data_IF_706128807598
#
_entry.id   IF_706128807598
#
_cell.length_a   1.000
_cell.length_b   1.000
_cell.length_c   1.000
_cell.angle_alpha   90.00
_cell.angle_beta   90.00
_cell.angle_gamma   90.00
#
_symmetry.space_group_name_H-M   'P 1'
#
loop_
_entity.id
_entity.type
_entity.pdbx_description
1 polymer ?
#
# COMPACT_ATOMS: atom_id res chain seq x y z
N UNK A 1 2.87 8.36 -8.40
CA UNK A 1 3.67 6.72 -8.21
C UNK A 1 3.88 6.08 -8.89
N UNK A 2 4.75 5.01 -9.38
CA UNK A 2 4.73 3.86 -9.74
C UNK A 2 4.18 2.78 -9.13
N UNK A 3 3.60 1.82 -9.00
CA UNK A 3 2.73 0.75 -8.69
C UNK A 3 3.03 -0.34 -9.11
N UNK A 4 3.89 -1.72 -8.43
CA UNK A 4 3.82 -3.24 -9.07
C UNK A 4 3.25 -3.77 -8.05
N UNK A 5 3.31 -5.15 -8.04
CA UNK A 5 2.86 -5.91 -7.24
C UNK A 5 3.26 -7.22 -6.84
N UNK A 6 3.19 -7.93 -6.11
CA UNK A 6 4.11 -9.05 -5.40
C UNK A 6 4.01 -10.30 -6.38
N UNK A 7 2.66 -10.37 -6.59
CA UNK A 7 2.02 -11.27 -7.31
C UNK A 7 1.05 -11.12 -8.20
N UNK A 8 0.02 -11.56 -9.17
CA UNK A 8 -0.71 -11.81 -10.06
C UNK A 8 -2.42 -11.22 -9.31
N UNK A 9 -2.62 -12.10 -8.24
CA UNK A 9 -3.67 -12.33 -7.20
C UNK A 9 -3.84 -10.29 -6.99
N UNK A 10 -2.96 -10.31 -5.68
CA UNK A 10 -2.90 -8.91 -5.52
C UNK A 10 -3.18 -7.49 -6.67
N UNK A 11 -2.22 -7.51 -7.53
CA UNK A 11 -2.28 -7.22 -8.60
C UNK A 11 -4.11 -7.25 -9.66
N UNK A 12 -4.47 -8.64 -9.96
CA UNK A 12 -5.86 -8.28 -9.91
C UNK A 12 -7.38 -8.05 -9.13
N UNK A 13 -7.11 -8.20 -7.76
CA UNK A 13 -7.84 -7.56 -6.62
C UNK A 13 -8.22 -5.91 -6.93
N UNK A 14 -6.18 -5.09 -6.87
CA UNK A 14 -6.32 -3.82 -7.60
C UNK A 14 -6.71 -3.26 -8.55
N UNK A 15 -6.73 -4.10 -10.11
CA UNK A 15 -7.26 -3.58 -11.07
C UNK A 15 -8.96 -3.69 -11.52
N UNK A 16 -9.31 -5.41 -11.02
CA UNK A 16 -10.58 -5.77 -11.49
C UNK A 16 -11.39 -5.74 -10.05
N UNK A 17 -12.24 -4.83 -10.17
CA UNK A 17 -12.96 -4.22 -9.31
C UNK A 17 -14.14 -5.64 -8.91
N UNK A 18 -14.89 -6.39 -9.57
CA UNK A 18 -15.76 -7.62 -9.33
C UNK A 18 -14.93 -8.20 -8.14
N UNK A 19 -13.55 -9.01 -8.65
CA UNK A 19 -12.48 -9.54 -7.62
C UNK A 19 -12.11 -8.80 -6.09
N UNK A 20 -12.68 -7.65 -6.26
CA UNK A 20 -12.31 -7.14 -5.03
C UNK A 20 -13.46 -7.37 -4.49
N UNK A 21 -14.05 -6.87 -5.16
CA UNK A 21 -16.01 -6.62 -4.05
C UNK A 21 -16.25 -7.70 -3.52
N UNK A 22 -15.74 -8.99 -4.36
CA UNK A 22 -16.09 -10.21 -4.00
C UNK A 22 -15.07 -10.80 -2.88
N UNK A 23 -13.95 -10.56 -2.61
CA UNK A 23 -12.81 -10.80 -1.64
C UNK A 23 -12.90 -10.31 -0.29
N UNK A 24 -13.07 -9.01 -0.90
CA UNK A 24 -13.00 -7.82 0.26
C UNK A 24 -14.13 -7.21 0.83
N UNK A 25 -15.47 -7.13 -0.29
CA UNK A 25 -16.80 -6.68 -0.02
C UNK A 25 -16.86 -5.42 -0.20
N UNK A 26 -17.88 -4.75 -0.54
CA UNK A 26 -18.25 -3.54 -1.39
C UNK A 26 -17.39 -2.13 -0.79
N UNK A 27 -17.82 -1.95 0.42
CA UNK A 27 -17.29 -1.03 1.49
C UNK A 27 -15.67 -0.84 1.10
N UNK A 28 -15.08 -2.24 1.50
CA UNK A 28 -13.67 -1.99 1.39
C UNK A 28 -13.13 -1.44 0.28
N UNK A 29 -13.43 -2.82 -1.07
CA UNK A 29 -13.44 -2.28 -2.60
C UNK A 29 -13.55 -1.11 -3.22
N UNK A 30 -14.43 -0.59 -2.75
CA UNK A 30 -14.64 1.25 -2.60
C UNK A 30 -12.95 1.82 -2.29
N UNK A 31 -13.25 1.49 -0.88
CA UNK A 31 -12.02 2.23 -0.28
C UNK A 31 -10.45 1.72 -0.97
N UNK A 32 -10.32 0.60 -1.28
CA UNK A 32 -8.86 0.17 -1.93
C UNK A 32 -9.01 1.02 -3.25
N UNK A 33 -10.11 1.18 -4.05
CA UNK A 33 -10.31 2.18 -5.44
C UNK A 33 -9.86 3.96 -4.75
N UNK A 34 -10.00 4.44 -3.75
CA UNK A 34 -9.56 5.43 -3.32
C UNK A 34 -8.51 5.83 -3.37
N UNK A 35 -7.38 4.49 -2.35
CA UNK A 35 -6.41 4.32 -2.08
C UNK A 35 -5.17 4.56 -3.53
N UNK A 36 -5.26 3.36 -3.91
CA UNK A 36 -4.91 3.48 -5.96
C UNK A 36 -5.59 4.78 -5.88
N UNK A 37 -6.11 5.53 -6.26
CA UNK A 37 -6.09 6.70 -7.22
C UNK A 37 -5.32 7.68 -6.07
N UNK A 38 -5.45 7.75 -4.92
CA UNK A 38 -4.45 8.60 -3.50
C UNK A 38 -2.85 8.52 -4.17
N UNK A 39 -2.81 7.27 -4.45
CA UNK A 39 -1.36 6.35 -4.51
C UNK A 39 -0.63 7.02 -5.96
N UNK A 40 -1.25 7.09 -7.00
CA UNK A 40 -1.09 7.32 -8.50
C UNK A 40 -0.97 8.44 -8.52
N UNK A 41 -1.96 9.34 -7.52
CA UNK A 41 -1.81 11.13 -7.70
C UNK A 41 -0.51 11.50 -7.14
N UNK A 42 -0.52 11.26 -5.93
CA UNK A 42 0.90 11.67 -5.32
C UNK A 42 2.24 11.66 -5.78
N UNK A 43 3.17 12.52 -5.96
CA UNK A 43 4.58 12.47 -6.42
C UNK A 43 5.30 11.74 -5.97
N UNK A 44 5.23 11.15 -4.16
CA UNK A 44 5.79 9.71 -3.57
C UNK A 44 5.43 9.73 -2.09
N UNK A 45 5.62 8.72 -1.96
CA UNK A 45 4.66 8.12 -0.40
C UNK A 45 4.55 9.94 1.08
N UNK A 46 5.71 10.31 0.98
CA UNK A 46 5.58 11.54 2.00
C UNK A 46 3.94 12.42 1.60
N UNK A 47 3.61 12.52 0.25
CA UNK A 47 2.93 13.04 0.09
C UNK A 47 1.47 12.80 0.44
N UNK A 48 1.08 11.63 0.83
CA UNK A 48 0.07 10.85 1.19
C UNK A 48 -0.42 11.36 2.33
N UNK A 49 -1.55 12.01 2.48
CA UNK A 49 -2.66 12.85 3.74
C UNK A 49 -4.00 11.75 3.49
N UNK A 50 -4.00 10.99 2.90
CA UNK A 50 -5.05 9.45 3.61
C UNK A 50 -4.92 8.55 3.93
N UNK A 51 -5.44 8.05 4.60
CA UNK A 51 -5.63 6.70 4.45
C UNK A 51 -4.81 6.76 5.82
N UNK A 52 -4.08 7.09 6.89
CA UNK A 52 -3.38 7.34 8.11
C UNK A 52 -2.47 6.51 7.35
N UNK A 53 -1.21 6.72 6.59
CA UNK A 53 0.13 6.12 6.44
C UNK A 53 0.73 5.58 7.82
N UNK A 54 1.13 4.38 8.14
CA UNK A 54 2.43 4.16 8.95
C UNK A 54 3.13 2.75 8.80
N UNK A 55 3.90 3.21 9.24
CA UNK A 55 5.25 1.80 9.17
C UNK A 55 4.72 0.46 10.19
N UNK A 56 4.92 -0.34 9.69
CA UNK A 56 4.97 -1.51 10.26
C UNK A 56 6.21 -2.21 11.01
N UNK A 57 5.79 -3.27 11.93
CA UNK A 57 7.40 -3.35 12.70
C UNK A 57 7.34 -5.03 12.29
N UNK A 58 8.55 -5.79 13.44
CA UNK A 58 8.33 -7.21 13.09
C UNK A 58 8.10 -7.59 12.14
N UNK A 59 8.45 -8.72 11.68
CA UNK A 59 8.07 -9.25 10.38
C UNK A 59 7.66 -8.51 9.00
N UNK A 60 7.13 -7.53 9.13
CA UNK A 60 6.84 -6.92 8.31
C UNK A 60 7.90 -5.16 8.66
N UNK A 61 8.49 -5.41 8.94
CA UNK A 61 9.59 -4.20 8.95
C UNK A 61 10.00 -4.13 7.90
N UNK A 62 9.83 -2.79 7.09
CA UNK A 62 9.91 -2.23 5.88
C UNK A 62 8.82 -2.08 5.01
N UNK A 63 7.95 -2.35 5.57
CA UNK A 63 6.52 -2.00 5.14
C UNK A 63 5.67 -0.86 5.67
N UNK A 64 4.59 -0.13 5.01
CA UNK A 64 3.88 0.79 5.15
C UNK A 64 2.54 0.42 4.77
N UNK A 65 1.28 0.51 5.44
CA UNK A 65 0.20 0.16 5.41
C UNK A 65 -0.66 1.55 5.47
N UNK A 66 -2.09 1.36 4.74
CA UNK A 66 -2.55 2.00 4.28
C UNK A 66 -3.85 1.58 4.98
N UNK A 67 -5.19 2.12 5.52
CA UNK A 67 -6.31 1.62 5.96
C UNK A 67 -7.38 1.98 4.99
N UNK A 68 -8.10 0.49 4.90
CA UNK A 68 -8.96 0.49 4.16
C UNK A 68 -10.47 0.72 5.24
N UNK A 69 -10.92 -1.01 5.23
CA UNK A 69 -12.16 -0.65 6.22
C UNK A 69 -11.94 -1.55 7.47
N UNK A 70 -12.10 -1.23 9.03
CA UNK A 70 -12.25 -2.36 9.55
C UNK A 70 -11.01 -2.31 9.94
N UNK A 71 -10.31 -3.37 10.18
CA UNK A 71 -9.00 -3.69 10.24
C UNK A 71 -8.08 -4.54 8.88
N UNK A 72 -9.14 -4.29 8.12
CA UNK A 72 -8.33 -4.47 6.57
C UNK A 72 -7.34 -3.56 6.15
N UNK A 73 -6.48 -3.27 5.35
CA UNK A 73 -5.24 -2.79 5.64
C UNK A 73 -4.71 -3.14 4.01
N UNK A 74 -3.79 -2.11 2.99
CA UNK A 74 -3.52 -1.89 1.91
C UNK A 74 -1.70 -1.72 2.42
N UNK A 75 -0.91 -3.06 2.59
CA UNK A 75 0.26 -2.90 2.56
C UNK A 75 1.21 -2.76 0.98
N UNK A 76 2.23 -2.09 1.42
CA UNK A 76 3.18 -2.01 0.28
C UNK A 76 4.76 -1.77 1.08
N UNK A 77 5.48 -1.84 0.25
CA UNK A 77 6.88 -1.73 0.45
C UNK A 77 7.13 -0.67 -0.64
N UNK A 78 9.08 -0.01 -0.69
CA UNK A 78 9.27 0.68 -1.72
C UNK A 78 9.55 -0.61 -2.67
N UNK A 79 9.75 -0.45 -3.99
CA UNK A 79 10.26 -0.98 -4.75
C UNK A 79 11.48 -0.12 -5.51
N UNK A 80 11.98 -0.58 -6.65
CA UNK A 80 13.16 0.05 -7.34
C UNK A 80 12.94 1.26 -7.48
N UNK A 81 13.69 1.65 -7.65
CA UNK A 81 15.04 2.03 -7.22
C UNK A 81 15.20 1.68 -5.69
N UNK A 82 15.81 0.51 -5.29
CA UNK A 82 16.33 1.18 -3.62
C UNK A 82 15.81 2.01 -2.81
N UNK A 83 14.96 2.75 -2.22
CA UNK A 83 15.22 3.71 -1.70
C UNK A 83 16.73 4.16 -0.35
N UNK A 84 17.11 5.37 -0.50
CA UNK A 84 17.81 6.03 0.23
C UNK A 84 17.04 5.97 1.96
N UNK A 85 17.95 5.26 2.12
CA UNK A 85 17.92 5.47 3.92
C UNK A 85 18.43 6.50 4.33
N UNK A 86 17.38 6.93 5.27
CA UNK A 86 17.56 8.55 6.16
C UNK A 86 18.76 8.22 6.85
N UNK A 87 19.39 9.18 7.80
CA UNK A 87 20.27 9.36 8.61
C UNK A 87 20.21 8.53 10.04
N UNK A 88 19.43 7.53 10.16
CA UNK A 88 19.25 6.51 11.27
C UNK A 88 19.05 5.10 10.50
N UNK A 89 18.95 4.76 9.06
CA UNK A 89 19.24 4.23 8.61
C UNK A 89 17.72 3.25 8.24
N UNK A 90 16.77 4.11 8.81
CA UNK A 90 15.29 3.73 8.04
C UNK A 90 14.94 4.09 6.47
N UNK A 91 14.05 4.30 6.06
CA UNK A 91 13.12 3.95 5.11
C UNK A 91 13.00 6.10 5.13
N UNK A 92 13.54 6.31 3.98
CA UNK A 92 12.81 8.05 3.81
C UNK A 92 11.98 8.04 2.43
N UNK A 93 10.71 7.74 3.12
CA UNK A 93 9.71 7.59 2.79
C UNK A 93 9.05 9.00 2.20
N UNK A 94 9.55 10.04 2.22
CA UNK A 94 9.28 11.26 1.30
C UNK A 94 9.85 11.06 -0.28
N UNK A 95 10.94 10.13 -0.29
CA UNK A 95 11.86 10.12 -1.65
C UNK A 95 11.44 8.57 -2.23
N UNK A 96 10.18 7.65 -1.72
CA UNK A 96 9.74 6.87 -2.18
C UNK A 96 8.88 7.16 -3.15
N UNK A 97 9.16 6.67 -4.95
CA UNK A 97 8.49 7.18 -5.80
C UNK A 97 7.90 5.83 -6.73
N UNK A 98 8.61 4.58 -6.19
CA UNK A 98 8.09 3.36 -6.65
C UNK A 98 7.24 2.34 -5.31
N UNK A 99 6.49 1.66 -5.66
CA UNK A 99 6.14 1.06 -4.45
C UNK A 99 5.40 -0.72 -4.82
N UNK A 100 5.61 -1.15 -4.31
CA UNK A 100 5.46 -2.72 -4.21
C UNK A 100 4.21 -3.17 -3.26
N UNK A 101 2.72 -3.61 -3.86
CA UNK A 101 1.90 -3.71 -3.11
C UNK A 101 2.16 -5.04 -2.83
N UNK A 102 2.18 -5.53 -1.10
CA UNK A 102 2.60 -6.52 -0.81
C UNK A 102 1.56 -7.62 -0.09
N UNK A 103 0.33 -6.55 0.30
CA UNK A 103 -0.75 -7.06 1.29
C UNK A 103 -1.69 -6.65 0.95
N UNK A 104 -3.31 -7.72 1.23
CA UNK A 104 -4.46 -7.07 1.17
C UNK A 104 -5.19 -7.72 1.99
N UNK A 105 -5.31 -7.32 3.13
CA UNK A 105 -6.49 -7.80 3.82
C UNK A 105 -6.19 -7.28 5.47
N UNK A 106 -6.87 -7.97 6.84
CA UNK A 106 -6.34 -7.96 8.07
C UNK A 106 -5.14 -9.13 8.13
N UNK A 107 -4.13 -8.35 8.85
CA UNK A 107 -3.40 -8.76 9.53
C UNK A 107 -3.66 -8.76 10.68
N UNK A 108 -4.42 -8.59 11.82
CA UNK A 108 -4.57 -9.10 12.81
C UNK A 108 -5.21 -10.02 13.10
N UNK A 109 -5.53 -10.92 11.96
CA UNK A 109 -7.08 -12.19 12.41
C UNK A 109 -5.76 -13.27 12.40
#
# INVERSE_FOLDING_TARGET
MVLLFSDNELRRLCEVEREAKKRLGVPCARKLRTRLADLMAAPNVGALIAGRPHPLSGDRAGQLALDLTGLVRLCFEPADPVPALDAAGAIDWPRVTTIRIVYLGDYHA
#
